data_IF_270297629068
#
_entry.id   IF_270297629068
#
_cell.length_a   1.000
_cell.length_b   1.000
_cell.length_c   1.000
_cell.angle_alpha   90.00
_cell.angle_beta   90.00
_cell.angle_gamma   90.00
#
_symmetry.space_group_name_H-M   'P 1'
#
loop_
_entity.id
_entity.type
_entity.pdbx_description
1 polymer ?
#
# COMPACT_ATOMS: atom_id res chain seq x y z
N UNK A 1 12.55 31.72 -3.61
CA UNK A 1 13.97 32.30 -4.87
C UNK A 1 14.58 31.05 -5.50
N UNK A 2 15.15 29.91 -4.54
CA UNK A 2 16.03 29.32 -5.07
C UNK A 2 15.25 28.18 -5.95
N UNK A 3 14.29 27.81 -5.69
CA UNK A 3 13.14 26.81 -5.89
C UNK A 3 12.71 27.45 -7.57
N UNK A 4 12.32 28.85 -7.44
CA UNK A 4 12.16 29.59 -8.21
C UNK A 4 13.25 29.57 -9.71
N UNK A 5 14.51 29.75 -9.54
CA UNK A 5 15.77 29.52 -10.11
C UNK A 5 16.14 28.50 -10.75
N UNK A 6 15.07 27.03 -10.12
CA UNK A 6 15.69 25.93 -10.45
C UNK A 6 17.35 25.60 -9.77
N UNK A 7 17.35 26.30 -8.60
CA UNK A 7 18.55 25.96 -7.86
C UNK A 7 18.29 24.91 -6.56
N UNK A 8 17.81 23.52 -6.92
CA UNK A 8 17.38 22.84 -5.66
C UNK A 8 18.60 22.47 -5.11
N UNK A 9 20.04 22.48 -5.22
CA UNK A 9 20.69 22.15 -4.20
C UNK A 9 21.05 23.37 -3.47
N UNK A 10 20.96 24.46 -3.73
CA UNK A 10 20.78 25.61 -2.80
C UNK A 10 19.82 25.50 -2.20
N UNK A 11 18.39 25.19 -2.75
CA UNK A 11 17.27 25.09 -1.46
C UNK A 11 17.24 24.07 -0.92
N UNK A 12 17.78 22.85 -1.23
CA UNK A 12 18.17 21.59 -0.15
C UNK A 12 18.90 22.74 1.43
N UNK A 13 19.87 23.18 0.52
CA UNK A 13 20.89 23.42 1.61
C UNK A 13 20.32 24.61 2.93
N UNK A 14 19.27 25.34 2.14
CA UNK A 14 19.00 26.38 2.79
C UNK A 14 17.48 26.43 3.69
N UNK A 15 16.70 25.47 3.00
CA UNK A 15 15.58 24.84 4.10
C UNK A 15 15.75 23.96 4.46
N UNK A 16 17.15 23.25 4.55
CA UNK A 16 17.63 22.07 5.71
C UNK A 16 18.36 23.00 7.05
N UNK A 17 18.64 24.02 6.88
CA UNK A 17 19.20 25.15 7.43
C UNK A 17 18.40 25.75 8.27
N UNK A 18 17.05 26.24 7.93
CA UNK A 18 16.20 26.95 8.47
C UNK A 18 14.93 26.29 8.94
N UNK A 19 15.01 24.47 8.65
CA UNK A 19 14.16 23.63 9.40
C UNK A 19 15.05 23.12 10.59
N UNK A 20 16.29 23.53 10.72
CA UNK A 20 17.38 23.15 11.97
C UNK A 20 17.02 24.62 13.22
N UNK A 21 16.73 25.80 12.52
CA UNK A 21 16.70 27.16 13.54
C UNK A 21 15.47 26.96 13.83
N UNK A 22 14.31 26.21 12.83
CA UNK A 22 12.79 26.60 13.25
C UNK A 22 12.32 25.27 13.14
N UNK A 23 12.26 24.39 14.13
CA UNK A 23 12.11 23.38 13.77
C UNK A 23 10.91 23.28 13.71
N UNK A 24 9.98 23.85 14.16
CA UNK A 24 8.26 24.03 14.24
C UNK A 24 8.02 25.07 13.16
N UNK A 25 8.20 25.07 12.33
CA UNK A 25 8.20 25.57 11.03
C UNK A 25 8.34 23.73 9.89
N UNK A 26 7.16 23.91 9.49
CA UNK A 26 6.79 22.74 8.77
C UNK A 26 6.96 23.00 7.40
N UNK A 27 6.70 24.28 6.60
CA UNK A 27 7.11 24.91 5.19
C UNK A 27 8.74 24.37 4.70
N UNK A 28 9.24 25.13 6.16
CA UNK A 28 11.22 24.89 6.13
C UNK A 28 11.04 23.37 6.01
N UNK A 29 10.55 22.44 6.73
CA UNK A 29 11.08 21.30 6.38
C UNK A 29 10.32 19.99 5.00
N UNK A 30 9.17 20.55 4.93
CA UNK A 30 8.37 19.89 3.25
C UNK A 30 9.31 20.58 2.62
N UNK A 31 9.76 21.51 2.41
CA UNK A 31 10.59 22.20 1.51
C UNK A 31 11.69 21.63 1.31
N UNK A 32 13.06 21.22 2.12
CA UNK A 32 14.09 20.68 2.66
C UNK A 32 13.83 18.89 1.83
N UNK A 33 12.83 18.35 2.13
CA UNK A 33 12.71 17.28 1.43
C UNK A 33 12.49 17.31 -0.18
N UNK A 34 11.52 18.25 -0.18
CA UNK A 34 10.62 18.18 -1.95
C UNK A 34 12.22 18.98 -2.47
N UNK A 35 13.17 19.91 -2.22
CA UNK A 35 14.40 20.55 -3.10
C UNK A 35 15.13 19.42 -2.85
N UNK A 36 15.19 18.50 -1.96
CA UNK A 36 16.38 17.65 -2.36
C UNK A 36 15.84 16.14 -3.66
N UNK A 37 14.42 15.77 -3.40
CA UNK A 37 14.10 15.14 -4.35
C UNK A 37 13.94 15.47 -5.56
N UNK A 38 13.82 17.03 -6.01
CA UNK A 38 14.04 17.61 -7.31
C UNK A 38 15.76 17.65 -7.31
N UNK A 39 15.96 17.88 -7.06
CA UNK A 39 17.93 17.74 -7.02
C UNK A 39 18.16 16.67 -7.12
N UNK A 40 17.48 15.22 -7.49
CA UNK A 40 17.77 14.02 -7.32
C UNK A 40 18.97 13.85 -6.39
N UNK A 41 18.85 14.03 -5.38
CA UNK A 41 19.35 13.55 -4.40
C UNK A 41 18.55 12.81 -2.71
N UNK A 42 18.48 11.87 -3.24
CA UNK A 42 17.82 10.17 -2.36
C UNK A 42 17.85 10.28 -1.35
N UNK A 43 19.08 10.48 -1.05
CA UNK A 43 20.15 10.58 0.37
C UNK A 43 19.53 11.17 1.17
N UNK A 44 19.57 12.37 0.75
CA UNK A 44 19.33 13.60 1.50
C UNK A 44 17.91 13.74 1.95
N UNK A 45 17.09 13.29 1.15
CA UNK A 45 15.57 13.03 0.78
C UNK A 45 15.59 11.74 2.14
N UNK A 46 15.90 10.36 2.04
CA UNK A 46 16.16 10.00 3.52
C UNK A 46 16.20 9.81 4.46
N UNK A 47 17.64 11.17 4.63
CA UNK A 47 18.06 11.21 5.74
C UNK A 47 16.93 12.33 6.66
N UNK A 48 16.25 13.45 5.61
CA UNK A 48 15.42 14.22 5.93
C UNK A 48 14.19 13.39 6.79
N UNK A 49 13.68 12.79 6.01
CA UNK A 49 12.59 11.88 6.11
C UNK A 49 12.18 10.47 7.14
N UNK A 50 13.35 10.43 7.94
CA UNK A 50 13.73 9.78 9.26
C UNK A 50 13.89 10.06 9.89
N UNK A 51 14.04 11.35 10.15
CA UNK A 51 13.96 12.69 11.15
C UNK A 51 12.44 12.43 11.78
N UNK A 52 11.67 11.96 12.67
CA UNK A 52 10.35 11.80 13.30
C UNK A 52 9.82 13.46 13.73
N UNK A 53 10.37 14.33 13.70
CA UNK A 53 10.13 15.33 13.76
C UNK A 53 9.65 16.10 12.31
N UNK A 54 9.80 15.64 11.46
CA UNK A 54 9.64 15.82 9.57
C UNK A 54 8.72 14.67 9.28
N UNK A 55 8.53 13.60 9.81
CA UNK A 55 7.67 12.92 8.65
C UNK A 55 6.37 12.84 9.62
N UNK A 56 5.85 13.35 10.86
CA UNK A 56 5.12 13.66 11.70
C UNK A 56 4.41 14.98 11.40
N UNK A 57 4.91 15.79 10.11
CA UNK A 57 4.31 16.57 9.79
C UNK A 57 3.98 16.67 8.33
N UNK A 58 3.51 15.12 7.90
CA UNK A 58 3.09 14.74 6.53
C UNK A 58 1.77 14.10 7.29
N UNK A 59 0.59 14.17 5.99
CA UNK A 59 0.14 13.57 6.22
C UNK A 59 0.12 11.96 5.74
N UNK A 60 -0.76 11.00 5.98
CA UNK A 60 0.51 9.31 5.60
C UNK A 60 0.27 9.13 4.37
N UNK A 61 -0.06 9.53 3.77
CA UNK A 61 -0.58 9.79 2.35
C UNK A 61 0.96 10.34 1.53
N UNK A 62 1.01 11.66 1.94
CA UNK A 62 1.95 12.24 1.32
C UNK A 62 3.19 11.79 1.42
N UNK A 63 3.57 11.40 3.00
CA UNK A 63 4.26 10.53 3.23
C UNK A 63 4.99 9.26 2.55
N UNK A 64 3.83 8.43 2.41
CA UNK A 64 4.19 7.65 1.37
C UNK A 64 4.39 8.21 0.03
N UNK A 65 4.61 8.60 -0.44
CA UNK A 65 4.85 9.30 -2.08
C UNK A 65 5.87 9.91 -1.79
N UNK A 66 6.50 10.56 -0.75
CA UNK A 66 7.57 11.24 -0.34
C UNK A 66 8.73 10.01 -0.24
N UNK A 67 8.30 9.32 0.58
CA UNK A 67 9.23 7.88 0.88
C UNK A 67 9.39 7.08 -0.93
N UNK A 68 8.65 6.67 -1.21
CA UNK A 68 8.85 6.26 -2.43
C UNK A 68 9.39 7.11 -3.53
N UNK A 69 9.27 7.85 -3.55
CA UNK A 69 10.30 9.03 -4.58
C UNK A 69 11.77 9.10 -3.49
N UNK A 70 11.98 9.04 -2.68
CA UNK A 70 12.99 9.24 -1.73
C UNK A 70 13.63 7.52 -2.21
N UNK A 71 12.80 6.63 -2.48
CA UNK A 71 13.14 5.33 -2.56
C UNK A 71 13.46 4.52 -1.40
N UNK A 72 12.86 4.88 -0.17
CA UNK A 72 13.25 4.30 1.17
C UNK A 72 12.06 3.08 1.65
N UNK A 73 12.41 2.73 1.03
CA UNK A 73 11.26 1.39 0.81
C UNK A 73 10.95 0.52 2.44
N UNK A 74 11.68 0.19 3.05
CA UNK A 74 11.48 -0.24 4.31
C UNK A 74 10.54 1.02 5.40
N UNK A 75 11.18 2.06 5.31
CA UNK A 75 10.31 2.98 5.76
C UNK A 75 8.78 3.33 4.98
N UNK A 76 8.58 3.15 3.53
CA UNK A 76 7.60 2.74 3.27
C UNK A 76 6.65 1.91 3.22
N UNK A 77 7.27 0.73 3.66
CA UNK A 77 6.19 -0.33 4.04
C UNK A 77 5.61 -0.37 5.41
N UNK A 78 6.10 0.39 5.93
CA UNK A 78 5.83 0.52 7.71
C UNK A 78 4.55 1.61 7.65
N UNK A 79 4.68 2.46 6.82
CA UNK A 79 4.02 3.73 6.35
C UNK A 79 2.61 3.18 5.45
N UNK A 80 2.98 2.29 4.60
CA UNK A 80 1.66 1.58 3.98
C UNK A 80 0.82 0.90 4.93
N UNK A 81 1.36 0.37 5.85
CA UNK A 81 0.71 -0.83 7.15
C UNK A 81 0.10 0.34 8.30
N UNK A 82 0.40 1.46 8.30
CA UNK A 82 -0.08 2.22 9.40
C UNK A 82 -0.71 3.41 9.00
N UNK A 83 -1.01 3.52 7.14
CA UNK A 83 -2.56 3.96 6.40
C UNK A 83 -3.28 3.20 6.60
N UNK A 84 -3.32 1.98 6.03
CA UNK A 84 -4.00 0.92 5.90
C UNK A 84 -4.71 0.90 7.33
N UNK A 85 -4.27 1.08 8.91
CA UNK A 85 -4.50 0.44 9.98
C UNK A 85 -5.69 1.81 9.90
N UNK A 86 -4.73 2.88 9.20
CA UNK A 86 -5.89 4.24 9.88
C UNK A 86 -7.17 3.83 8.92
N UNK A 87 -7.21 3.15 8.10
CA UNK A 87 -8.37 3.23 7.16
C UNK A 87 -9.53 2.18 7.60
N UNK A 88 -8.91 1.39 8.43
CA UNK A 88 -9.78 0.12 9.21
C UNK A 88 -9.97 0.91 10.45
N UNK A 89 -10.23 2.04 10.68
CA UNK A 89 -10.98 2.85 11.73
C UNK A 89 -11.58 3.91 11.51
N UNK A 90 -12.00 4.07 10.34
CA UNK A 90 -12.70 4.66 9.69
C UNK A 90 -14.59 4.73 9.49
N UNK A 91 -15.29 5.36 9.16
CA UNK A 91 -16.55 5.07 9.64
C UNK A 91 -17.16 4.00 8.41
N UNK A 92 -16.13 3.58 7.15
CA UNK A 92 -16.26 2.63 5.66
C UNK A 92 -16.42 1.21 6.53
N UNK A 93 -15.37 1.44 7.50
CA UNK A 93 -15.22 -0.07 7.61
C UNK A 93 -16.89 -0.72 7.94
N UNK A 94 -17.96 -0.33 8.62
CA UNK A 94 -19.35 -0.49 8.98
C UNK A 94 -20.21 -1.27 7.38
N UNK A 95 -20.15 -0.63 6.29
CA UNK A 95 -20.55 -1.15 5.43
C UNK A 95 -19.56 -2.32 4.54
N UNK A 96 -18.24 -2.17 4.58
CA UNK A 96 -17.31 -3.30 4.08
C UNK A 96 -17.81 -4.35 5.26
N UNK A 97 -17.62 -4.15 6.07
CA UNK A 97 -17.89 -5.51 7.07
C UNK A 97 -18.65 -6.45 6.54
N UNK A 98 -19.88 -5.37 6.82
CA UNK A 98 -21.18 -5.83 6.66
C UNK A 98 -21.70 -6.56 5.29
N UNK A 99 -21.17 -6.33 4.28
CA UNK A 99 -21.14 -6.70 2.66
C UNK A 99 -19.87 -8.11 2.99
N UNK A 100 -18.95 -7.88 3.45
CA UNK A 100 -18.05 -9.06 3.70
C UNK A 100 -18.42 -10.27 4.50
N UNK A 101 -19.00 -9.99 5.68
CA UNK A 101 -19.81 -10.85 6.36
C UNK A 101 -20.59 -12.11 6.02
N UNK A 102 -21.57 -11.09 5.16
CA UNK A 102 -22.56 -11.80 3.93
C UNK A 102 -22.05 -13.20 3.10
N UNK A 103 -20.83 -12.29 2.54
CA UNK A 103 -20.25 -13.20 1.70
C UNK A 103 -19.86 -14.17 2.14
N UNK A 104 -18.86 -13.85 3.42
CA UNK A 104 -18.06 -15.11 3.91
C UNK A 104 -19.45 -16.16 4.37
N UNK A 105 -20.96 -15.62 4.71
CA UNK A 105 -21.43 -16.70 5.72
C UNK A 105 -21.71 -17.19 4.00
N UNK A 106 -22.06 -16.94 2.65
CA UNK A 106 -22.32 -17.54 1.59
C UNK A 106 -21.21 -18.11 1.17
N UNK A 107 -19.81 -18.32 1.47
CA UNK A 107 -19.04 -19.02 1.26
C UNK A 107 -19.05 -20.09 2.15
N UNK A 108 -19.05 -20.01 3.37
CA UNK A 108 -19.03 -20.79 4.41
C UNK A 108 -19.73 -21.70 4.40
N UNK A 109 -21.28 -21.39 4.07
CA UNK A 109 -22.13 -22.48 3.91
C UNK A 109 -22.18 -23.79 3.65
N UNK A 110 -21.08 -23.59 2.75
CA UNK A 110 -20.95 -25.36 1.93
C UNK A 110 -20.24 -25.85 2.61
N UNK A 111 -20.07 -25.60 4.01
CA UNK A 111 -18.74 -26.38 5.27
C UNK A 111 -19.81 -26.64 6.08
N UNK A 112 -19.23 -28.20 6.80
CA UNK A 112 -18.99 -28.02 8.24
C UNK A 112 -18.56 -27.55 8.71
N UNK A 113 -19.03 -26.35 9.66
CA UNK A 113 -18.35 -25.86 10.65
C UNK A 113 -17.58 -26.72 11.47
N UNK A 114 -16.24 -26.81 12.09
CA UNK A 114 -15.21 -27.14 12.79
C UNK A 114 -14.52 -25.93 13.04
N UNK A 115 -14.13 -25.90 14.29
CA UNK A 115 -12.87 -25.40 14.79
C UNK A 115 -11.77 -24.90 13.65
N UNK A 116 -11.10 -26.22 13.77
CA UNK A 116 -10.21 -25.79 12.31
C UNK A 116 -10.20 -24.95 11.51
N UNK A 117 -11.19 -25.62 10.40
CA UNK A 117 -12.24 -24.49 9.69
C UNK A 117 -12.10 -23.25 9.92
N UNK A 118 -12.76 -22.80 11.02
CA UNK A 118 -13.00 -21.53 11.07
C UNK A 118 -11.79 -20.93 11.44
N UNK A 119 -10.80 -21.19 12.23
CA UNK A 119 -9.75 -20.84 12.24
C UNK A 119 -8.85 -20.42 10.92
N UNK A 120 -8.95 -21.51 9.49
CA UNK A 120 -8.21 -21.33 8.57
C UNK A 120 -9.01 -20.19 7.54
N UNK A 121 -10.28 -20.24 7.94
CA UNK A 121 -10.99 -19.11 7.15
C UNK A 121 -11.13 -17.83 7.60
N UNK A 122 -10.70 -17.70 8.51
CA UNK A 122 -10.48 -16.22 9.29
C UNK A 122 -9.03 -16.15 8.79
N UNK A 123 -7.98 -16.79 9.06
CA UNK A 123 -6.98 -16.61 9.10
C UNK A 123 -6.63 -16.03 7.07
N UNK A 124 -7.37 -17.27 6.45
CA UNK A 124 -7.28 -16.92 4.60
C UNK A 124 -8.31 -15.27 4.64
N UNK A 125 -9.04 -14.62 5.47
CA UNK A 125 -9.07 -13.48 5.56
C UNK A 125 -8.08 -12.50 5.34
N UNK A 126 -7.57 -12.41 6.50
CA UNK A 126 -6.05 -11.66 7.09
C UNK A 126 -5.62 -11.79 6.12
N UNK A 127 -4.79 -12.97 5.56
CA UNK A 127 -4.27 -12.80 4.63
C UNK A 127 -4.91 -11.79 3.37
N UNK A 128 -5.86 -11.94 3.09
CA UNK A 128 -6.50 -11.08 1.57
C UNK A 128 -6.29 -9.67 2.56
N UNK A 129 -6.80 -9.00 3.38
CA UNK A 129 -6.14 -8.11 3.86
C UNK A 129 -4.61 -7.01 3.94
N UNK A 130 -4.17 -8.63 4.42
CA UNK A 130 -2.52 -8.10 3.75
C UNK A 130 -2.23 -8.40 2.36
N UNK A 131 -2.87 -8.79 2.07
CA UNK A 131 -2.47 -8.95 0.39
C UNK A 131 -2.52 -7.64 -0.37
N UNK A 132 -3.67 -6.45 -0.19
CA UNK A 132 -4.27 -5.20 -0.02
C UNK A 132 -3.08 -4.27 0.03
N UNK A 133 -2.49 -4.82 1.50
CA UNK A 133 -1.39 -3.73 1.47
C UNK A 133 -0.35 -4.23 1.14
N UNK A 134 0.20 -5.28 0.76
CA UNK A 134 1.49 -5.42 -0.17
C UNK A 134 1.33 -4.79 -1.85
N UNK A 135 0.29 -4.94 -1.93
CA UNK A 135 -0.36 -4.25 -2.97
C UNK A 135 -0.21 -3.04 -3.16
N UNK A 136 -0.75 -2.36 -2.15
CA UNK A 136 -0.66 -1.02 -2.72
C UNK A 136 0.84 -0.33 -2.51
N UNK A 137 2.03 -1.29 -1.53
CA UNK A 137 3.12 -1.62 -1.38
C UNK A 137 3.97 -1.76 -2.81
N UNK A 138 3.50 -2.65 -3.49
CA UNK A 138 3.81 -2.87 -4.77
C UNK A 138 3.96 -1.88 -5.83
N UNK A 139 2.63 -0.95 -5.81
CA UNK A 139 2.23 -0.30 -6.70
C UNK A 139 3.22 0.85 -6.29
N UNK A 140 3.59 1.51 -5.28
CA UNK A 140 4.47 2.57 -5.35
C UNK A 140 5.73 2.41 -5.67
N UNK A 141 6.44 1.26 -5.70
CA UNK A 141 7.58 0.70 -6.06
C UNK A 141 7.38 0.80 -7.49
N UNK A 142 6.22 -0.36 -7.86
CA UNK A 142 5.91 -0.41 -9.68
C UNK A 142 6.16 1.36 -10.29
N UNK A 143 5.49 1.93 -9.43
CA UNK A 143 5.74 3.44 -10.07
C UNK A 143 6.97 4.41 -9.92
N UNK A 144 7.24 4.07 -9.17
CA UNK A 144 8.86 5.15 -8.74
C UNK A 144 10.03 4.28 -8.82
N UNK A 145 10.04 3.50 -9.16
CA UNK A 145 11.14 2.24 -9.52
C UNK A 145 11.20 2.17 -10.78
N UNK A 146 10.20 1.94 -11.68
CA UNK A 146 10.13 0.83 -12.81
C UNK A 146 9.53 1.83 -14.00
N UNK A 147 9.26 3.50 -13.64
CA UNK A 147 8.25 4.59 -14.00
C UNK A 147 6.78 4.06 -14.81
N UNK A 148 6.25 3.08 -14.60
CA UNK A 148 5.05 2.16 -14.84
C UNK A 148 3.76 2.88 -14.17
N UNK A 149 3.75 3.90 -14.87
CA UNK A 149 2.51 4.89 -14.60
C UNK A 149 1.45 4.93 -15.43
N UNK A 150 -0.51 4.91 -14.98
CA UNK A 150 -1.20 5.47 -15.61
C UNK A 150 -0.73 6.62 -16.22
N UNK A 151 -0.87 6.65 -18.09
CA UNK A 151 -0.61 8.06 -18.75
C UNK A 151 -2.64 8.06 -19.68
N UNK A 152 -3.11 8.99 -18.95
CA UNK A 152 -4.04 9.13 -19.82
C UNK A 152 -4.49 8.99 -20.67
N UNK A 153 -2.99 10.10 -21.21
CA UNK A 153 -3.24 10.37 -23.28
C UNK A 153 -2.80 9.26 -23.64
N UNK A 154 -2.55 8.18 -23.14
CA UNK A 154 -1.59 7.00 -24.01
C UNK A 154 -3.00 6.57 -24.97
N UNK A 155 -2.73 5.65 -25.62
CA UNK A 155 -3.65 4.93 -26.72
C UNK A 155 -4.14 3.47 -25.80
N UNK A 156 -5.26 3.41 -26.60
CA UNK A 156 -6.69 2.74 -25.85
C UNK A 156 -5.64 0.90 -25.57
N UNK A 157 -4.95 0.45 -26.32
CA UNK A 157 -3.89 -0.53 -26.51
C UNK A 157 -2.67 -0.09 -24.90
N UNK A 158 -2.75 0.46 -25.13
CA UNK A 158 -1.29 1.13 -23.75
C UNK A 158 -2.01 1.11 -22.74
N UNK A 159 -3.37 1.34 -22.33
CA UNK A 159 -4.27 1.57 -21.38
C UNK A 159 -4.45 0.54 -20.47
N UNK A 160 -5.10 -0.41 -21.96
CA UNK A 160 -5.61 -1.86 -21.58
C UNK A 160 -4.57 -2.59 -21.35
N UNK A 161 -3.01 -2.80 -21.41
CA UNK A 161 -1.86 -3.22 -21.24
C UNK A 161 -1.76 -3.15 -19.79
N UNK A 162 -1.59 -1.82 -19.50
CA UNK A 162 -1.90 -1.51 -17.73
C UNK A 162 -2.30 -1.74 -16.92
N UNK A 163 -3.42 -1.86 -17.76
CA UNK A 163 -4.78 -2.35 -16.16
C UNK A 163 -4.48 -4.07 -16.04
N UNK A 164 -4.54 -4.59 -16.84
CA UNK A 164 -4.08 -5.76 -17.20
C UNK A 164 -3.06 -6.41 -16.42
N UNK A 165 -1.81 -5.87 -17.48
CA UNK A 165 -0.50 -6.19 -16.83
C UNK A 165 -0.22 -5.65 -15.44
N UNK A 166 -0.34 -4.18 -15.48
CA UNK A 166 -0.13 -3.19 -14.37
C UNK A 166 -0.99 -3.50 -12.84
N UNK A 167 -2.02 -3.62 -13.34
CA UNK A 167 -3.14 -3.56 -12.17
C UNK A 167 -3.51 -5.21 -11.63
N UNK A 168 -4.17 -5.73 -12.72
CA UNK A 168 -4.76 -7.08 -12.44
C UNK A 168 -3.82 -8.03 -12.27
N UNK A 169 -2.59 -8.42 -12.94
CA UNK A 169 -1.54 -9.30 -12.87
C UNK A 169 -1.07 -9.61 -11.58
N UNK A 170 -0.42 -7.83 -11.08
CA UNK A 170 0.23 -7.99 -9.73
C UNK A 170 -0.76 -8.55 -8.75
N UNK A 171 -2.17 -7.62 -8.43
CA UNK A 171 -3.30 -7.95 -7.86
C UNK A 171 -3.19 -9.42 -7.29
N UNK A 172 -3.24 -10.33 -8.23
CA UNK A 172 -3.96 -11.57 -8.51
C UNK A 172 -2.42 -12.33 -8.01
N UNK A 173 -1.00 -11.97 -8.43
CA UNK A 173 -0.41 -12.41 -8.07
C UNK A 173 0.55 -12.55 -6.88
N UNK A 174 0.01 -11.52 -6.21
CA UNK A 174 -0.11 -11.42 -4.53
C UNK A 174 -0.83 -11.75 -3.87
N UNK A 175 -2.58 -11.86 -4.43
CA UNK A 175 -3.30 -12.99 -3.52
C UNK A 175 -2.96 -14.10 -3.69
N UNK A 176 -2.26 -14.82 -4.70
CA UNK A 176 -2.43 -15.65 -5.02
C UNK A 176 -0.22 -16.06 -4.00
N UNK A 177 0.37 -15.33 -4.04
CA UNK A 177 1.69 -15.40 -3.08
C UNK A 177 1.11 -15.78 -1.40
N UNK A 178 0.28 -14.77 -1.21
CA UNK A 178 -0.59 -14.97 0.31
C UNK A 178 -1.47 -15.89 0.52
N UNK A 179 -1.67 -16.90 -0.75
CA UNK A 179 -2.68 -18.06 -0.77
C UNK A 179 -1.56 -19.53 -0.54
N UNK A 180 -0.46 -19.47 -0.75
CA UNK A 180 0.69 -20.77 -0.68
C UNK A 180 0.31 -21.24 0.37
N UNK A 181 0.40 -20.36 1.20
CA UNK A 181 0.77 -21.41 2.85
C UNK A 181 -0.34 -22.33 2.95
N UNK A 182 -1.73 -21.56 2.48
CA UNK A 182 -2.91 -22.52 2.56
C UNK A 182 -3.33 -23.36 2.01
N UNK A 183 -2.44 -23.45 0.20
CA UNK A 183 -2.90 -23.92 -0.61
C UNK A 183 -1.85 -25.36 -0.25
N UNK A 184 -0.35 -25.09 0.26
CA UNK A 184 -0.13 -26.60 0.45
C UNK A 184 -0.25 -26.93 2.00
N UNK A 185 -1.03 -26.48 2.82
CA UNK A 185 -1.91 -27.08 4.15
C UNK A 185 -2.99 -28.23 3.61
N UNK A 186 -3.84 -27.26 2.55
CA UNK A 186 -5.30 -27.93 1.49
C UNK A 186 -4.49 -29.06 0.76
N UNK A 187 -3.36 -28.79 0.13
CA UNK A 187 -2.73 -30.14 -1.11
C UNK A 187 -2.81 -31.12 0.21
N UNK A 188 -1.85 -31.35 1.58
CA UNK A 188 -1.86 -31.83 2.52
C UNK A 188 -2.79 -32.77 2.69
N UNK A 189 -3.98 -32.38 2.74
CA UNK A 189 -5.77 -32.55 3.02
C UNK A 189 -6.31 -33.41 2.45
N UNK A 190 -5.53 -33.40 1.30
CA UNK A 190 -6.52 -33.86 -0.19
C UNK A 190 -8.28 -33.39 -0.43
N UNK A 191 -8.38 -32.03 -0.28
CA UNK A 191 -9.65 -31.10 0.09
C UNK A 191 -9.43 -30.22 -0.83
N UNK A 192 -9.91 -30.01 -2.34
CA UNK A 192 -10.06 -29.03 -3.03
C UNK A 192 -11.44 -28.38 -3.17
N UNK A 193 -12.38 -28.31 -2.70
CA UNK A 193 -13.22 -28.00 -2.07
C UNK A 193 -13.05 -26.77 -1.06
N UNK A 194 -11.99 -27.28 0.20
CA UNK A 194 -11.31 -26.32 0.89
C UNK A 194 -10.42 -25.86 0.49
N UNK A 195 -9.63 -25.91 -0.22
CA UNK A 195 -8.75 -25.22 -1.06
C UNK A 195 -9.79 -23.88 -1.80
N UNK A 196 -10.63 -24.49 -2.34
CA UNK A 196 -11.09 -22.91 -3.43
C UNK A 196 -11.85 -22.49 -2.47
N UNK A 197 -12.60 -22.72 -1.56
CA UNK A 197 -13.57 -21.65 -0.11
C UNK A 197 -11.89 -20.93 -0.22
N UNK A 198 -11.25 -21.26 0.83
CA UNK A 198 -9.68 -20.63 1.11
C UNK A 198 -9.44 -19.69 0.26
N UNK A 199 -9.71 -20.07 -0.92
CA UNK A 199 -8.93 -19.23 -1.96
C UNK A 199 -9.66 -17.65 -2.17
N UNK A 200 -11.29 -18.11 -2.17
CA UNK A 200 -12.53 -17.11 -2.37
C UNK A 200 -12.19 -16.28 -1.12
N UNK A 201 -11.86 -17.11 0.28
CA UNK A 201 -11.75 -15.96 1.37
C UNK A 201 -10.64 -15.07 1.28
N UNK A 202 -9.91 -15.32 1.05
CA UNK A 202 -8.54 -14.16 0.25
C UNK A 202 -8.94 -13.48 -0.70
N UNK A 203 -9.57 -13.84 -1.36
CA UNK A 203 -10.13 -12.73 -2.31
C UNK A 203 -11.01 -11.91 -1.74
N UNK A 204 -11.98 -12.49 -0.64
CA UNK A 204 -12.86 -11.63 -0.21
C UNK A 204 -12.18 -10.84 0.98
N UNK A 205 -11.31 -11.37 1.72
CA UNK A 205 -10.35 -9.93 2.51
C UNK A 205 -9.76 -8.83 1.62
N UNK A 206 -9.39 -9.19 0.84
CA UNK A 206 -8.44 -8.43 -0.46
C UNK A 206 -9.82 -7.05 -0.76
N UNK A 207 -10.53 -7.46 -1.12
CA UNK A 207 -11.56 -6.87 -1.77
C UNK A 207 -12.44 -6.08 -0.49
N UNK A 208 -12.66 -6.11 0.25
CA UNK A 208 -13.16 -5.77 1.52
C UNK A 208 -12.17 -4.61 2.16
N UNK A 209 -10.64 -4.83 2.04
CA UNK A 209 -10.01 -4.07 2.33
C UNK A 209 -9.59 -2.20 0.94
N UNK A 210 -9.78 -3.00 -0.32
CA UNK A 210 -10.30 -2.35 -0.98
C UNK A 210 -11.44 -1.18 -0.70
N UNK A 211 -12.50 -2.07 -0.63
CA UNK A 211 -13.63 -1.44 -0.84
C UNK A 211 -13.40 -0.10 0.70
N UNK A 212 -12.73 -0.54 1.60
CA UNK A 212 -12.83 1.09 2.68
C UNK A 212 -12.00 1.63 2.25
N UNK A 213 -10.83 1.77 1.11
CA UNK A 213 -9.85 2.00 0.46
C UNK A 213 -10.28 3.12 -0.44
N UNK A 214 -11.30 2.80 -1.34
CA UNK A 214 -11.99 3.74 -1.87
C UNK A 214 -12.83 4.45 -1.71
N UNK A 215 -13.44 4.47 -0.32
CA UNK A 215 -14.32 5.63 0.06
C UNK A 215 -13.64 6.50 1.05
#
# INVERSE_FOLDING_TARGET
LYILDKDYAAATNFYSREARQFPESSYAQRSAVIAALRNDDTTAARFLLNQSAISDRFSDYDLMNLQADARAWIPLLKSTFKYEKAQLLSFFIIPAAFTGLIWYLILTNFWRFDRTRLIASLFAVALGVLSANLTLYAVMIQERAFGFTHIPSSSQVSQAIYFVAGVGLREETIKLACFIPIAVWCARRKNDLEALILAALVGLGFAAMENISYF
#
